data_IF_611435183946
#
_entry.id   IF_611435183946
#
_cell.length_a   1.000
_cell.length_b   1.000
_cell.length_c   1.000
_cell.angle_alpha   90.00
_cell.angle_beta   90.00
_cell.angle_gamma   90.00
#
_symmetry.space_group_name_H-M   'P 1'
#
loop_
_entity.id
_entity.type
_entity.pdbx_description
1 polymer ?
#
# COMPACT_ATOMS: atom_id res chain seq x y z
N UNK A 1 -78.18 -11.06 19.23
CA UNK A 1 -78.12 -9.95 18.33
C UNK A 1 -76.30 -9.82 18.16
N UNK A 2 -76.08 -10.90 17.54
CA UNK A 2 -74.64 -11.05 17.44
C UNK A 2 -73.67 -9.75 17.06
N UNK A 3 -72.79 -8.80 17.50
CA UNK A 3 -72.41 -7.21 16.82
C UNK A 3 -71.54 -8.34 16.00
N UNK A 4 -71.26 -7.77 15.19
CA UNK A 4 -70.11 -7.99 13.67
C UNK A 4 -69.00 -7.47 14.16
N UNK A 5 -67.78 -7.94 14.89
CA UNK A 5 -66.97 -7.59 14.99
C UNK A 5 -66.16 -6.85 13.69
N UNK A 6 -66.13 -5.57 13.49
CA UNK A 6 -65.26 -5.03 12.32
C UNK A 6 -64.37 -5.70 12.15
N UNK A 7 -63.44 -6.32 10.95
CA UNK A 7 -62.04 -6.86 10.64
C UNK A 7 -61.24 -5.69 10.23
N UNK A 8 -60.58 -5.60 11.38
CA UNK A 8 -59.39 -4.32 10.90
C UNK A 8 -58.30 -4.98 9.82
N UNK A 9 -58.90 -3.86 9.13
CA UNK A 9 -58.36 -4.11 7.41
C UNK A 9 -56.49 -3.76 7.60
N UNK A 10 -55.79 -4.90 7.53
CA UNK A 10 -54.23 -4.40 7.99
C UNK A 10 -53.89 -2.84 7.16
N UNK A 11 -53.01 -2.15 7.95
CA UNK A 11 -52.17 -1.21 7.17
C UNK A 11 -51.14 -0.92 6.72
N UNK A 12 -50.10 -0.54 6.01
CA UNK A 12 -49.42 0.06 5.81
C UNK A 12 -48.57 0.99 7.08
N UNK A 13 -47.36 0.72 8.12
CA UNK A 13 -47.24 1.71 9.39
C UNK A 13 -46.51 2.66 8.42
N UNK A 14 -46.12 2.83 7.40
CA UNK A 14 -45.70 4.39 7.16
C UNK A 14 -46.11 4.72 5.92
N UNK A 15 -46.96 4.56 5.27
CA UNK A 15 -47.54 5.66 4.63
C UNK A 15 -49.79 5.21 4.89
N UNK A 16 -49.99 4.40 5.36
CA UNK A 16 -51.01 4.22 5.79
C UNK A 16 -52.20 3.46 4.58
N UNK A 17 -51.74 3.31 3.36
CA UNK A 17 -52.46 2.34 2.66
C UNK A 17 -52.86 0.86 3.02
N UNK A 18 -54.19 0.59 2.63
CA UNK A 18 -54.66 -0.75 3.14
C UNK A 18 -53.81 -1.66 2.28
N UNK A 19 -54.04 -2.80 2.50
CA UNK A 19 -54.06 -4.28 1.93
C UNK A 19 -54.46 -4.16 0.43
N UNK A 20 -55.59 -3.64 0.00
CA UNK A 20 -56.41 -3.56 -1.55
C UNK A 20 -55.29 -2.42 -2.06
N UNK A 21 -54.74 -1.60 -1.86
CA UNK A 21 -54.28 -0.25 -2.15
C UNK A 21 -52.37 -0.72 -2.80
N UNK A 22 -52.14 -1.43 -2.37
CA UNK A 22 -50.69 -2.18 -2.72
C UNK A 22 -50.47 -3.59 -3.03
N UNK A 23 -49.08 -3.96 -3.35
CA UNK A 23 -48.97 -4.89 -4.19
C UNK A 23 -48.65 -6.28 -3.08
N UNK A 24 -47.96 -5.86 -2.09
CA UNK A 24 -47.69 -6.93 -0.99
C UNK A 24 -47.66 -6.00 0.58
N UNK A 25 -47.54 -6.33 1.39
CA UNK A 25 -47.08 -5.99 3.01
C UNK A 25 -46.81 -7.02 3.31
N UNK A 26 -45.39 -6.92 3.82
CA UNK A 26 -44.83 -7.54 4.93
C UNK A 26 -44.81 -6.88 6.42
N UNK A 27 -44.74 -8.33 6.96
CA UNK A 27 -45.29 -7.97 8.57
C UNK A 27 -44.34 -8.17 9.45
N UNK A 28 -43.94 -7.27 9.82
CA UNK A 28 -42.89 -7.16 11.15
C UNK A 28 -43.40 -7.87 12.49
N UNK A 29 -42.33 -7.26 13.61
CA UNK A 29 -42.62 -7.98 14.25
C UNK A 29 -43.87 -7.26 15.44
N UNK A 30 -44.59 -7.53 16.35
CA UNK A 30 -45.81 -6.29 16.92
C UNK A 30 -46.66 -5.16 16.33
N UNK A 31 -46.42 -6.20 15.05
CA UNK A 31 -48.00 -6.18 14.53
C UNK A 31 -47.79 -4.68 13.67
N UNK A 32 -46.41 -4.77 13.10
CA UNK A 32 -45.94 -3.82 12.37
C UNK A 32 -45.79 -4.08 10.97
N UNK A 33 -46.19 -3.38 10.14
CA UNK A 33 -46.30 -3.58 8.84
C UNK A 33 -45.74 -2.50 7.46
N UNK A 34 -45.19 -3.02 6.53
CA UNK A 34 -44.56 -2.18 5.32
C UNK A 34 -44.68 -2.71 4.06
N UNK A 35 -45.30 -1.65 3.29
CA UNK A 35 -45.75 -1.88 1.52
C UNK A 35 -44.32 -2.48 0.72
N UNK A 36 -45.01 -2.83 -0.61
CA UNK A 36 -43.48 -2.77 -1.37
C UNK A 36 -43.15 -0.91 -1.84
N UNK A 37 -44.03 -0.20 -2.28
CA UNK A 37 -43.84 0.92 -2.33
C UNK A 37 -43.03 1.65 -1.65
N UNK A 38 -43.21 1.09 -0.06
CA UNK A 38 -42.07 1.89 1.07
C UNK A 38 -40.87 1.25 1.24
N UNK A 39 -40.88 0.01 0.76
CA UNK A 39 -39.89 -0.53 0.79
C UNK A 39 -38.99 0.11 -0.35
N UNK A 40 -39.24 0.32 -1.70
CA UNK A 40 -38.88 0.72 -2.51
C UNK A 40 -37.83 2.10 -2.17
N UNK A 41 -38.82 2.95 -1.85
CA UNK A 41 -38.23 4.19 -1.40
C UNK A 41 -37.43 4.23 -0.16
N UNK A 42 -37.31 3.60 0.91
CA UNK A 42 -36.55 3.43 1.44
C UNK A 42 -35.51 2.87 1.32
N UNK A 43 -35.16 1.99 0.55
CA UNK A 43 -34.06 1.44 -0.20
C UNK A 43 -33.35 2.73 -1.11
N UNK A 44 -33.81 3.45 -1.79
CA UNK A 44 -33.74 4.25 -2.81
C UNK A 44 -32.70 5.37 -1.62
N UNK A 45 -33.96 5.71 -0.53
CA UNK A 45 -33.06 6.88 0.26
C UNK A 45 -31.99 6.11 0.64
N UNK A 46 -31.51 4.91 1.18
CA UNK A 46 -30.94 4.07 1.80
C UNK A 46 -29.85 4.40 1.05
N UNK A 47 -30.09 3.91 -0.47
CA UNK A 47 -28.63 3.75 -1.38
C UNK A 47 -28.17 5.59 -1.46
N UNK A 48 -28.91 6.45 -1.75
CA UNK A 48 -29.11 7.81 -1.87
C UNK A 48 -27.56 8.48 -0.64
N UNK A 49 -27.99 7.96 0.60
CA UNK A 49 -27.41 8.72 1.57
C UNK A 49 -26.31 7.39 1.94
N UNK A 50 -26.31 6.51 1.38
CA UNK A 50 -25.18 5.49 0.82
C UNK A 50 -24.48 6.15 0.01
N UNK A 51 -24.24 6.91 -1.08
CA UNK A 51 -23.59 7.51 -2.43
C UNK A 51 -23.32 8.98 -1.75
N UNK A 52 -23.68 10.19 -1.13
CA UNK A 52 -23.35 10.62 -0.53
C UNK A 52 -22.83 10.63 0.61
N UNK A 53 -22.64 9.69 1.58
CA UNK A 53 -22.16 9.43 2.75
C UNK A 53 -21.47 8.74 3.14
N UNK A 54 -20.31 7.83 2.46
CA UNK A 54 -18.94 7.35 2.18
C UNK A 54 -18.11 8.04 3.15
N UNK A 55 -18.39 8.62 4.11
CA UNK A 55 -17.44 9.09 5.29
C UNK A 55 -17.66 7.24 6.08
N UNK A 56 -17.45 6.29 5.63
CA UNK A 56 -17.43 5.25 6.64
C UNK A 56 -16.68 5.18 7.60
N UNK A 57 -16.48 5.90 8.26
CA UNK A 57 -16.06 4.77 9.14
C UNK A 57 -16.18 3.50 9.68
N UNK A 58 -15.79 2.94 8.95
CA UNK A 58 -15.52 1.58 8.65
C UNK A 58 -14.98 0.94 9.69
N UNK A 59 -15.66 -0.23 10.30
CA UNK A 59 -15.27 -1.21 11.43
C UNK A 59 -13.51 -1.52 11.46
N UNK A 60 -13.11 -0.39 10.82
CA UNK A 60 -11.51 -0.42 10.98
C UNK A 60 -10.95 0.69 10.80
N UNK A 61 -11.82 1.71 10.98
CA UNK A 61 -11.10 3.31 11.15
C UNK A 61 -10.48 3.83 10.05
N UNK A 62 -10.25 3.39 8.24
CA UNK A 62 -9.42 3.53 8.16
C UNK A 62 -10.21 4.61 6.61
N UNK A 63 -8.97 5.69 6.71
CA UNK A 63 -9.75 6.70 5.72
C UNK A 63 -9.85 6.52 4.17
N UNK A 64 -10.42 5.98 3.69
CA UNK A 64 -10.58 5.67 1.97
C UNK A 64 -11.10 6.79 1.46
N UNK A 65 -9.51 7.65 1.09
CA UNK A 65 -9.85 8.53 0.05
C UNK A 65 -9.99 8.29 -1.69
N UNK A 66 -10.24 9.20 -2.22
CA UNK A 66 -10.09 9.24 -3.57
C UNK A 66 -8.67 9.29 -4.09
N UNK A 67 -8.42 8.32 -5.47
CA UNK A 67 -7.14 8.01 -5.79
C UNK A 67 -6.30 9.68 -6.38
N UNK A 68 -7.23 10.85 -6.84
CA UNK A 68 -7.21 12.16 -6.65
C UNK A 68 -6.62 13.05 -5.55
N UNK A 69 -6.81 12.70 -4.52
CA UNK A 69 -6.86 13.41 -2.92
C UNK A 69 -5.58 12.51 -2.59
N UNK A 70 -5.73 11.46 -2.92
CA UNK A 70 -4.35 10.52 -1.83
C UNK A 70 -3.12 11.59 -2.97
N UNK A 71 -3.64 11.29 -4.40
CA UNK A 71 -2.10 12.06 -4.74
C UNK A 71 -1.84 13.74 -4.36
N UNK A 72 -3.11 14.53 -4.26
CA UNK A 72 -2.95 15.81 -3.67
C UNK A 72 -2.43 15.97 -2.39
N UNK A 73 -2.55 15.00 -1.96
CA UNK A 73 -1.81 14.97 -0.43
C UNK A 73 -0.46 14.57 -0.22
N UNK A 74 -0.02 13.28 -1.47
CA UNK A 74 1.58 13.36 -1.56
C UNK A 74 1.82 14.76 -1.58
N UNK A 75 1.53 15.36 -2.63
CA UNK A 75 2.11 16.39 -3.25
C UNK A 75 2.60 17.80 -2.08
N UNK A 76 1.98 17.71 -1.30
CA UNK A 76 2.09 18.42 0.19
C UNK A 76 3.60 17.93 0.60
N UNK A 77 3.70 17.06 0.59
CA UNK A 77 5.29 16.44 1.33
C UNK A 77 6.50 15.53 0.30
N UNK A 78 5.74 15.13 -0.74
CA UNK A 78 7.06 14.74 -1.23
C UNK A 78 6.87 15.50 -3.02
N UNK A 79 8.14 16.18 -3.23
CA UNK A 79 8.48 17.27 -4.27
C UNK A 79 8.80 16.42 -5.83
N UNK A 80 8.14 16.52 -7.08
CA UNK A 80 7.92 15.59 -7.83
C UNK A 80 7.39 14.29 -7.64
N UNK A 81 7.71 13.25 -8.79
CA UNK A 81 7.49 11.72 -8.60
C UNK A 81 5.72 11.39 -9.30
N UNK A 82 5.82 12.54 -9.76
CA UNK A 82 3.91 12.91 -10.43
C UNK A 82 3.72 11.36 -10.98
N UNK A 83 4.61 10.61 -11.82
CA UNK A 83 3.91 9.34 -12.37
C UNK A 83 3.59 8.19 -11.13
N UNK A 84 5.07 8.24 -10.01
CA UNK A 84 4.68 7.10 -8.91
C UNK A 84 3.80 7.59 -8.56
N UNK A 85 4.08 8.97 -7.88
CA UNK A 85 2.02 9.23 -6.96
C UNK A 85 0.93 8.40 -7.38
N UNK A 86 0.45 9.14 -8.84
CA UNK A 86 -0.71 8.37 -9.72
C UNK A 86 -0.95 6.82 -9.51
N UNK A 87 0.35 6.37 -9.87
CA UNK A 87 0.27 4.46 -9.81
C UNK A 87 0.19 4.25 -8.23
N UNK A 88 0.84 4.65 -7.08
CA UNK A 88 0.91 4.39 -5.77
C UNK A 88 -0.66 4.58 -5.40
N UNK A 89 -1.21 6.05 -5.88
CA UNK A 89 -2.38 6.07 -5.25
C UNK A 89 -3.89 5.46 -5.81
N UNK A 90 -3.83 4.92 -7.08
CA UNK A 90 -4.49 4.05 -7.90
C UNK A 90 -3.90 2.62 -6.88
N UNK A 91 -2.89 2.12 -6.54
CA UNK A 91 -3.02 0.62 -6.14
C UNK A 91 -3.47 0.64 -5.03
N UNK A 92 -2.98 1.79 -3.94
CA UNK A 92 -3.24 1.52 -2.27
C UNK A 92 -4.55 2.00 -2.12
N UNK A 93 -5.45 2.53 -3.22
CA UNK A 93 -7.32 3.03 -2.99
C UNK A 93 -7.71 1.66 -3.34
N UNK A 94 -7.58 0.95 -4.75
CA UNK A 94 -7.84 -0.42 -5.07
C UNK A 94 -7.45 -1.33 -3.90
N UNK A 95 -6.27 -2.05 -3.00
CA UNK A 95 -6.36 -2.14 -1.58
C UNK A 95 -7.11 -2.01 -1.06
N UNK A 96 -7.46 -1.43 -0.27
CA UNK A 96 -8.21 -0.85 1.10
C UNK A 96 -9.79 -0.92 0.35
N UNK A 97 -10.39 -0.21 -0.88
CA UNK A 97 -11.32 -0.71 -1.61
C UNK A 97 -12.25 -2.55 -1.83
N UNK A 98 -10.80 -3.16 -2.08
CA UNK A 98 -10.91 -4.62 -1.98
C UNK A 98 -11.48 -5.10 -0.77
N UNK A 99 -10.84 -4.33 0.64
CA UNK A 99 -10.98 -4.85 1.86
C UNK A 99 -12.44 -4.53 2.16
N UNK A 100 -12.86 -3.48 2.00
CA UNK A 100 -13.68 -2.53 1.97
C UNK A 100 -14.95 -2.93 1.22
N UNK A 101 -14.92 -3.86 0.37
CA UNK A 101 -16.05 -4.56 -0.63
C UNK A 101 -16.87 -5.64 0.25
N UNK A 102 -18.29 -5.51 -0.21
CA UNK A 102 -18.86 -6.33 -0.11
C UNK A 102 -18.76 -7.50 -0.08
N UNK A 103 -18.42 -8.61 0.55
CA UNK A 103 -18.56 -10.17 0.04
C UNK A 103 -18.83 -10.98 -0.82
N UNK A 104 -20.21 -10.30 -1.48
CA UNK A 104 -21.40 -11.60 -2.63
C UNK A 104 -20.89 -10.46 -3.96
N UNK A 105 -19.84 -10.30 -4.57
CA UNK A 105 -19.89 -8.74 -5.77
C UNK A 105 -19.78 -10.10 -6.53
N UNK A 106 -19.64 -11.30 -6.83
CA UNK A 106 -20.09 -12.11 -7.34
C UNK A 106 -18.27 -12.61 -8.39
N UNK A 107 -17.34 -11.87 -8.17
CA UNK A 107 -16.01 -12.09 -8.09
C UNK A 107 -14.82 -11.59 -7.25
N UNK A 108 -14.17 -11.97 -6.94
CA UNK A 108 -12.93 -12.74 -5.94
C UNK A 108 -12.19 -11.27 -6.59
N UNK A 109 -11.72 -10.40 -5.87
CA UNK A 109 -10.30 -9.29 -5.78
C UNK A 109 -9.21 -9.59 -5.22
N UNK A 110 -8.08 -10.22 -6.15
CA UNK A 110 -6.89 -10.31 -5.74
C UNK A 110 -6.08 -9.48 -4.77
N UNK A 111 -5.22 -9.61 -4.00
CA UNK A 111 -4.07 -9.00 -3.50
C UNK A 111 -3.16 -8.16 -4.48
N UNK A 112 -2.96 -7.26 -4.27
CA UNK A 112 -1.88 -6.54 -4.82
C UNK A 112 -0.65 -6.00 -4.20
N UNK A 113 0.25 -6.57 -4.09
CA UNK A 113 1.51 -5.66 -3.31
C UNK A 113 2.26 -4.96 -4.24
N UNK A 114 2.88 -4.07 -3.49
CA UNK A 114 3.74 -3.17 -4.62
C UNK A 114 5.50 -3.38 -4.51
N UNK A 115 5.83 -2.62 -5.80
CA UNK A 115 7.38 -3.21 -5.81
C UNK A 115 7.86 -1.67 -6.74
N UNK A 116 8.44 -1.18 -5.52
CA UNK A 116 9.36 0.27 -5.66
C UNK A 116 10.56 0.53 -6.08
N UNK A 117 10.84 0.67 -7.02
CA UNK A 117 12.13 1.13 -7.65
C UNK A 117 12.69 2.55 -7.55
N UNK A 118 13.86 3.31 -7.79
CA UNK A 118 14.56 4.21 -7.84
C UNK A 118 15.96 4.25 -6.87
N UNK A 119 16.97 5.14 -6.93
CA UNK A 119 18.15 5.81 -6.49
C UNK A 119 17.81 5.43 -4.86
N UNK A 120 19.01 5.65 -3.84
CA UNK A 120 18.73 5.66 -2.84
C UNK A 120 18.69 7.17 -2.84
N UNK A 121 17.50 7.38 -1.37
CA UNK A 121 17.25 9.06 -1.27
C UNK A 121 15.91 9.49 -2.22
N UNK A 122 15.86 8.89 -3.32
CA UNK A 122 14.71 9.51 -3.91
C UNK A 122 13.32 9.68 -3.43
N UNK A 123 12.98 9.07 -2.09
CA UNK A 123 11.53 9.18 -1.08
C UNK A 123 10.90 8.09 -1.25
N UNK A 124 11.51 6.70 -1.73
CA UNK A 124 10.56 5.42 -1.54
C UNK A 124 10.34 5.58 0.15
N UNK A 125 10.54 5.03 1.14
CA UNK A 125 9.99 5.45 2.49
C UNK A 125 9.35 6.27 2.60
N UNK A 126 9.60 7.52 2.35
CA UNK A 126 8.91 8.81 3.40
C UNK A 126 7.25 8.73 1.98
N UNK A 127 7.61 8.19 0.81
CA UNK A 127 6.10 7.96 -0.23
C UNK A 127 5.19 6.63 0.82
N UNK A 128 5.80 5.47 1.38
CA UNK A 128 5.08 4.55 2.09
C UNK A 128 4.46 5.35 3.39
N UNK A 129 5.35 5.93 3.95
CA UNK A 129 5.06 6.37 5.11
C UNK A 129 3.56 7.56 5.52
N UNK A 130 3.52 8.22 4.34
CA UNK A 130 2.99 9.10 3.79
C UNK A 130 1.65 8.80 3.45
N UNK A 131 1.29 7.61 3.16
CA UNK A 131 0.13 7.02 2.44
C UNK A 131 -0.30 6.32 3.77
N UNK A 132 0.47 5.61 4.88
CA UNK A 132 0.27 4.88 5.92
C UNK A 132 -0.31 6.12 7.25
N UNK A 133 -0.13 7.19 7.20
CA UNK A 133 -0.67 7.89 8.03
C UNK A 133 -1.95 9.18 7.11
N UNK A 134 -1.75 9.33 5.80
CA UNK A 134 -2.98 9.69 5.15
C UNK A 134 -4.23 8.46 5.59
N UNK A 135 -4.39 7.49 5.21
CA UNK A 135 -5.31 6.05 5.84
C UNK A 135 -5.57 5.86 7.09
N UNK A 136 -4.55 6.59 7.84
CA UNK A 136 -4.88 6.18 9.23
C UNK A 136 -4.36 4.80 9.61
N UNK A 137 -3.71 3.96 9.21
CA UNK A 137 -3.20 2.32 9.31
C UNK A 137 -1.57 2.83 9.90
N UNK A 138 -1.74 1.29 10.66
CA UNK A 138 -0.60 1.08 11.29
C UNK A 138 0.75 0.83 10.17
N UNK A 139 1.82 1.50 10.76
CA UNK A 139 3.17 1.23 9.73
C UNK A 139 4.24 0.82 10.06
N UNK A 140 4.96 -0.18 9.32
CA UNK A 140 6.00 -0.70 9.83
C UNK A 140 7.32 -0.51 8.49
N UNK A 141 8.38 -0.57 9.19
CA UNK A 141 9.84 -0.45 8.14
C UNK A 141 10.36 -2.24 8.56
N UNK A 142 10.61 -2.77 7.89
CA UNK A 142 11.75 -3.78 7.45
C UNK A 142 12.85 -3.67 6.52
N UNK A 143 13.80 -4.12 7.10
CA UNK A 143 14.95 -3.95 6.35
C UNK A 143 15.38 -5.44 5.46
N UNK A 144 15.29 -5.90 4.56
CA UNK A 144 15.75 -7.09 3.83
C UNK A 144 16.61 -7.89 3.87
N UNK A 145 18.12 -6.91 4.33
CA UNK A 145 19.10 -7.36 4.79
C UNK A 145 19.75 -8.01 6.18
N UNK A 146 18.53 -7.59 7.12
CA UNK A 146 18.43 -8.68 8.42
C UNK A 146 17.95 -9.59 8.28
N UNK A 147 17.42 -10.05 7.19
CA UNK A 147 16.35 -10.92 7.19
C UNK A 147 17.23 -12.35 6.79
N UNK A 148 16.62 -13.56 7.31
CA UNK A 148 17.28 -14.45 7.29
C UNK A 148 16.25 -15.65 6.91
N UNK A 149 16.45 -16.86 6.25
CA UNK A 149 15.87 -18.45 6.28
C UNK A 149 15.94 -18.85 8.05
N UNK A 150 14.70 -19.29 8.22
CA UNK A 150 13.98 -19.45 9.71
C UNK A 150 15.05 -20.95 9.94
N UNK A 151 15.64 -20.40 11.41
CA UNK A 151 16.77 -21.48 11.61
C UNK A 151 18.44 -20.87 11.54
N UNK A 152 18.82 -20.24 10.78
CA UNK A 152 19.80 -19.23 10.79
C UNK A 152 20.07 -18.36 11.59
N UNK A 153 21.34 -17.85 11.60
CA UNK A 153 21.86 -16.60 12.22
C UNK A 153 20.98 -14.57 11.42
N UNK A 154 20.11 -14.02 12.22
CA UNK A 154 19.55 -13.55 11.31
C UNK A 154 17.93 -13.36 12.29
N UNK A 155 17.31 -12.17 11.95
CA UNK A 155 15.83 -12.33 11.84
C UNK A 155 14.77 -13.15 11.12
N UNK A 156 14.03 -13.55 11.60
CA UNK A 156 13.17 -14.70 10.93
C UNK A 156 11.87 -13.85 10.58
N UNK A 157 11.67 -14.11 8.54
CA UNK A 157 11.04 -13.24 8.11
C UNK A 157 10.16 -13.20 9.26
N UNK A 158 9.24 -13.95 9.69
CA UNK A 158 8.30 -13.24 10.42
C UNK A 158 8.00 -12.91 11.19
N UNK A 159 9.48 -12.01 12.12
CA UNK A 159 9.79 -10.81 12.67
C UNK A 159 9.21 -9.25 12.36
N UNK A 160 9.12 -9.46 10.86
CA UNK A 160 8.54 -8.14 9.96
C UNK A 160 7.10 -7.84 10.66
N UNK A 161 6.56 -8.79 11.02
CA UNK A 161 4.89 -8.94 11.38
C UNK A 161 4.68 -8.82 12.63
N UNK A 162 5.91 -8.98 13.77
CA UNK A 162 6.10 -8.37 14.72
C UNK A 162 6.20 -6.80 14.83
N UNK A 163 6.73 -6.23 14.09
CA UNK A 163 6.93 -4.54 14.13
C UNK A 163 5.67 -4.16 13.70
N UNK A 164 4.82 -4.60 12.89
CA UNK A 164 3.11 -3.97 12.97
C UNK A 164 2.20 -4.46 13.69
N UNK A 165 2.51 -5.39 14.31
CA UNK A 165 1.73 -5.68 15.29
C UNK A 165 2.28 -4.45 16.39
N UNK A 166 3.59 -4.23 16.93
CA UNK A 166 3.83 -3.25 18.00
C UNK A 166 3.92 -2.00 17.05
N UNK A 167 3.19 -1.74 15.90
CA UNK A 167 3.15 -0.29 15.47
C UNK A 167 1.55 -0.34 15.64
N UNK A 168 0.60 -1.05 15.80
CA UNK A 168 -0.57 -1.09 16.15
C UNK A 168 -0.87 -1.52 17.61
N UNK A 169 0.10 -0.92 18.53
CA UNK A 169 -0.17 -1.28 20.31
C UNK A 169 -0.47 -2.80 20.46
N UNK A 170 -0.75 -3.98 19.78
CA UNK A 170 -0.72 -5.12 19.89
C UNK A 170 -1.91 -5.43 19.70
N UNK A 171 -2.61 -4.38 18.99
CA UNK A 171 -4.09 -4.64 18.11
C UNK A 171 -4.24 -5.39 16.79
N UNK A 172 -4.01 -6.50 17.34
CA UNK A 172 -4.09 -7.58 16.01
C UNK A 172 -5.01 -7.48 14.46
N UNK A 173 -6.35 -7.21 15.05
CA UNK A 173 -7.15 -6.62 14.09
C UNK A 173 -7.04 -5.56 13.15
N UNK A 174 -6.34 -4.73 14.11
CA UNK A 174 -5.84 -3.38 13.63
C UNK A 174 -4.24 -3.41 12.33
N UNK A 175 -3.74 -4.39 13.23
CA UNK A 175 -2.43 -4.43 12.27
C UNK A 175 -2.78 -5.66 11.19
N UNK A 176 -3.88 -6.47 10.97
CA UNK A 176 -3.84 -6.78 9.81
C UNK A 176 -4.28 -6.04 8.30
N UNK A 177 -4.57 -5.00 8.86
CA UNK A 177 -4.88 -4.22 7.61
C UNK A 177 -3.86 -2.49 7.63
N UNK A 178 -2.42 -3.13 8.37
CA UNK A 178 -1.40 -2.06 8.21
C UNK A 178 -0.79 -2.33 7.16
N UNK A 179 0.38 -1.44 6.52
CA UNK A 179 1.01 -1.30 5.48
C UNK A 179 2.57 -1.85 6.13
N UNK A 180 3.38 -2.62 5.08
CA UNK A 180 4.50 -2.71 5.74
C UNK A 180 5.40 -2.49 4.30
N UNK A 181 6.49 -1.70 4.78
CA UNK A 181 7.63 -1.27 4.03
C UNK A 181 9.04 -1.99 4.08
N UNK A 182 9.01 -2.76 3.57
CA UNK A 182 10.23 -3.67 3.23
C UNK A 182 11.51 -2.97 2.38
N UNK A 183 12.58 -2.02 3.22
CA UNK A 183 13.75 -1.61 2.52
C UNK A 183 14.36 -2.56 1.73
N UNK A 184 15.34 -2.25 0.97
CA UNK A 184 16.75 -2.75 0.08
C UNK A 184 16.56 -4.48 0.17
N UNK A 185 14.77 -4.26 -1.00
CA UNK A 185 14.58 -5.73 -1.41
C UNK A 185 15.39 -6.25 -2.64
N UNK A 186 16.24 -5.16 -3.39
CA UNK A 186 17.29 -5.88 -3.90
C UNK A 186 18.50 -6.82 -3.54
N UNK A 187 18.47 -7.08 -2.24
CA UNK A 187 19.87 -6.77 -1.48
C UNK A 187 19.76 -8.56 -1.49
N UNK A 188 18.12 -9.03 -0.92
CA UNK A 188 17.80 -10.75 -1.05
C UNK A 188 17.79 -11.20 -2.24
N UNK A 189 18.48 -10.86 -4.11
CA UNK A 189 18.42 -11.58 -5.04
C UNK A 189 19.28 -12.80 -4.85
N UNK A 190 19.44 -13.39 -5.78
CA UNK A 190 20.15 -14.57 -5.79
C UNK A 190 21.37 -13.82 -6.34
N UNK A 191 22.82 -13.90 -5.74
CA UNK A 191 24.71 -13.34 -5.96
C UNK A 191 24.64 -14.70 -6.98
N UNK A 192 24.82 -14.67 -8.07
CA UNK A 192 25.52 -14.84 -9.52
C UNK A 192 25.24 -16.60 -9.13
N UNK A 193 25.25 -17.26 -10.67
CA UNK A 193 25.30 -18.17 -11.60
C UNK A 193 26.23 -19.70 -10.83
N UNK A 194 27.12 -19.10 -9.93
CA UNK A 194 27.82 -20.22 -9.25
C UNK A 194 26.92 -20.78 -8.60
N UNK A 195 26.57 -22.42 -8.98
CA UNK A 195 25.49 -23.78 -8.35
C UNK A 195 27.18 -24.45 -7.18
N UNK A 196 27.14 -23.67 -6.36
CA UNK A 196 27.48 -24.17 -5.47
C UNK A 196 26.80 -24.93 -4.44
N UNK A 197 27.14 -26.33 -3.92
CA UNK A 197 26.08 -26.90 -3.51
C UNK A 197 25.64 -26.57 -1.46
N UNK A 198 25.75 -25.52 -1.41
CA UNK A 198 25.31 -24.74 -0.19
C UNK A 198 23.74 -23.82 -0.57
N UNK A 199 22.81 -23.66 -0.18
CA UNK A 199 21.87 -23.24 -0.27
C UNK A 199 22.28 -22.08 0.21
N UNK A 200 21.57 -21.14 -0.44
CA UNK A 200 21.62 -19.55 -0.57
C UNK A 200 20.46 -19.25 0.99
N UNK A 201 20.89 -19.26 2.08
CA UNK A 201 19.90 -18.88 3.05
C UNK A 201 19.64 -17.54 3.21
N UNK A 202 20.50 -16.74 2.62
CA UNK A 202 20.37 -14.64 2.64
C UNK A 202 19.68 -14.53 1.83
N UNK A 203 19.32 -15.35 0.42
CA UNK A 203 18.62 -14.94 -0.64
C UNK A 203 17.56 -15.28 -1.56
N UNK A 204 17.71 -16.49 -2.16
CA UNK A 204 16.39 -17.25 -2.18
C UNK A 204 16.06 -17.62 -1.45
N UNK A 205 16.28 -18.43 -0.23
CA UNK A 205 15.67 -18.97 0.96
C UNK A 205 14.64 -17.78 1.41
N UNK A 206 15.35 -16.44 1.67
CA UNK A 206 14.29 -15.71 2.23
C UNK A 206 13.43 -15.16 0.99
N UNK A 207 13.96 -14.88 0.13
CA UNK A 207 12.54 -14.53 -1.04
C UNK A 207 11.08 -15.76 -0.64
N UNK A 208 11.63 -17.04 -0.79
CA UNK A 208 10.52 -18.15 -0.49
C UNK A 208 9.86 -17.73 0.67
N UNK A 209 10.58 -17.57 2.04
CA UNK A 209 9.72 -17.22 3.16
C UNK A 209 9.07 -16.36 3.26
N UNK A 210 9.53 -14.62 2.46
CA UNK A 210 8.68 -13.47 2.31
C UNK A 210 7.59 -13.99 1.45
N UNK A 211 7.21 -15.11 0.20
CA UNK A 211 6.03 -15.37 -0.81
C UNK A 211 5.28 -15.62 -0.01
N UNK A 212 5.47 -16.60 0.70
CA UNK A 212 3.73 -16.73 2.37
C UNK A 212 3.14 -15.79 2.60
N UNK A 213 4.32 -14.76 3.17
CA UNK A 213 3.71 -13.33 3.62
C UNK A 213 2.73 -13.00 2.88
N UNK A 214 3.37 -12.55 1.86
CA UNK A 214 3.13 -11.96 0.56
C UNK A 214 1.72 -12.31 -0.13
N UNK A 215 1.49 -13.60 -0.21
CA UNK A 215 0.51 -14.51 -0.74
C UNK A 215 -0.93 -14.30 0.26
N UNK A 216 -1.06 -14.28 1.30
CA UNK A 216 -1.30 -14.08 2.35
C UNK A 216 -2.03 -15.34 3.08
N UNK A 217 -1.23 -15.61 4.34
CA UNK A 217 -1.93 -16.73 5.66
C UNK A 217 -1.70 -16.39 6.63
N UNK A 218 -2.00 -16.96 7.73
CA UNK A 218 -2.19 -17.14 9.07
C UNK A 218 -1.21 -17.09 9.90
N UNK A 219 0.01 -16.05 10.00
CA UNK A 219 1.28 -16.63 10.60
C UNK A 219 1.27 -16.37 12.21
N UNK A 220 2.40 -17.32 12.89
CA UNK A 220 2.84 -17.25 14.44
C UNK A 220 3.65 -16.57 14.74
N UNK A 221 3.47 -15.53 14.91
CA UNK A 221 4.82 -14.99 15.67
C UNK A 221 4.93 -14.70 17.22
N UNK A 222 6.56 -14.58 17.14
CA UNK A 222 6.43 -14.86 18.79
C UNK A 222 6.59 -13.60 19.23
N UNK A 223 5.76 -13.19 20.86
CA UNK A 223 5.43 -11.56 20.92
C UNK A 223 6.57 -11.11 21.83
N UNK A 224 7.88 -11.88 21.96
CA UNK A 224 9.11 -10.97 22.31
C UNK A 224 10.29 -10.96 21.37
N UNK A 225 10.11 -11.30 19.87
CA UNK A 225 10.63 -11.64 18.50
C UNK A 225 11.49 -12.99 18.64
N UNK A 226 12.52 -12.80 17.97
CA UNK A 226 13.41 -14.34 17.81
C UNK A 226 13.16 -15.08 17.90
N UNK A 227 13.31 -16.32 18.25
CA UNK A 227 13.01 -18.19 18.26
C UNK A 227 12.10 -18.49 18.27
N UNK A 228 11.57 -18.87 17.78
CA UNK A 228 9.63 -19.57 18.41
C UNK A 228 10.63 -20.68 19.55
N UNK A 229 9.68 -20.49 20.58
CA UNK A 229 10.14 -21.88 21.43
C UNK A 229 8.95 -22.79 21.70
N UNK A 230 9.42 -24.03 21.41
CA UNK A 230 8.23 -25.02 22.34
C UNK A 230 7.14 -24.72 23.17
N UNK A 231 6.90 -23.73 24.02
CA UNK A 231 6.24 -23.75 24.74
C UNK A 231 5.80 -22.23 24.77
N UNK A 232 6.04 -21.55 23.92
CA UNK A 232 6.02 -19.92 24.44
C UNK A 232 4.17 -19.79 23.48
N UNK A 233 3.18 -19.06 23.64
CA UNK A 233 2.59 -18.68 22.99
C UNK A 233 2.69 -17.47 21.86
N UNK A 234 2.22 -17.76 20.97
CA UNK A 234 2.48 -17.37 19.69
C UNK A 234 0.93 -16.40 19.60
N UNK A 235 1.31 -15.16 18.74
CA UNK A 235 0.78 -14.25 18.56
C UNK A 235 0.05 -14.95 16.77
N UNK A 236 -1.38 -14.79 16.28
CA UNK A 236 -1.58 -15.37 15.11
C UNK A 236 -2.35 -13.97 14.43
N UNK A 237 -1.90 -13.96 13.10
CA UNK A 237 -1.86 -12.47 12.58
C UNK A 237 -2.02 -13.45 11.05
N UNK A 238 -3.01 -12.57 10.52
CA UNK A 238 -3.34 -13.06 9.05
C UNK A 238 -2.94 -11.86 7.83
N UNK A 239 -2.24 -12.32 7.33
CA UNK A 239 -1.32 -11.16 6.42
C UNK A 239 -2.28 -11.03 4.79
N UNK A 240 -3.45 -11.20 4.64
CA UNK A 240 -4.41 -11.21 3.75
C UNK A 240 -4.62 -9.70 3.11
N UNK A 241 -4.99 -9.33 4.45
CA UNK A 241 -5.43 -7.79 4.39
C UNK A 241 -4.04 -6.73 4.31
N UNK A 242 -2.90 -7.16 4.61
CA UNK A 242 -1.74 -6.00 5.19
C UNK A 242 -0.82 -5.81 3.72
N UNK A 243 -0.97 -4.49 3.16
CA UNK A 243 -0.08 -3.99 2.11
C UNK A 243 1.37 -3.91 1.85
N UNK A 244 1.65 -4.82 1.78
CA UNK A 244 3.44 -4.98 1.51
C UNK A 244 3.42 -3.84 0.64
N UNK A 245 4.59 -3.40 0.81
CA UNK A 245 5.53 -2.43 -0.71
C UNK A 245 6.86 -2.16 -0.32
N UNK A 246 7.39 -3.23 -1.32
CA UNK A 246 8.77 -3.28 -1.12
C UNK A 246 9.39 -2.15 -2.24
N UNK A 247 10.69 -2.11 -1.47
CA UNK A 247 11.35 -0.97 -1.89
C UNK A 247 13.19 -1.33 -2.04
N UNK A 248 13.52 -0.67 -3.24
CA UNK A 248 15.01 -1.34 -3.19
C UNK A 248 15.67 -0.71 -5.07
N UNK A 249 17.13 -0.05 -4.91
CA UNK A 249 17.69 0.95 -5.52
C UNK A 249 17.75 -0.21 -6.95
N UNK A 250 17.94 -1.34 -7.15
CA UNK A 250 18.06 -2.45 -8.26
C UNK A 250 19.24 -2.02 -9.15
N UNK A 251 20.49 -1.43 -8.26
CA UNK A 251 21.74 -1.31 -9.01
C UNK A 251 21.68 -2.29 -10.46
N UNK A 252 21.72 -1.67 -11.46
CA UNK A 252 22.04 -2.32 -12.43
C UNK A 252 21.30 -3.27 -12.76
N UNK A 253 20.00 -2.89 -12.91
CA UNK A 253 18.72 -3.52 -13.52
C UNK A 253 18.41 -2.91 -14.96
N UNK A 254 19.07 -1.57 -15.14
CA UNK A 254 18.86 -0.23 -16.22
C UNK A 254 20.17 -1.54 -17.22
N UNK A 255 21.28 -1.95 -17.33
CA UNK A 255 21.69 -2.68 -17.70
C UNK A 255 21.22 -3.83 -18.68
N UNK A 256 20.35 -4.49 -17.65
CA UNK A 256 19.48 -5.65 -18.01
C UNK A 256 18.21 -5.23 -19.10
N UNK A 257 17.72 -4.19 -18.76
CA UNK A 257 16.83 -3.67 -19.79
C UNK A 257 17.76 -3.01 -21.03
N UNK A 258 18.43 -2.34 -20.97
CA UNK A 258 19.01 -1.99 -22.18
C UNK A 258 19.72 -3.34 -23.27
N UNK A 259 20.22 -4.27 -22.80
CA UNK A 259 20.46 -5.59 -22.86
C UNK A 259 19.34 -5.66 -23.74
N UNK A 260 17.93 -6.15 -23.05
CA UNK A 260 16.73 -6.95 -23.69
C UNK A 260 16.21 -5.79 -24.75
N UNK A 261 16.32 -4.20 -24.81
CA UNK A 261 15.94 -3.44 -26.14
C UNK A 261 17.07 -3.27 -26.95
N UNK A 262 18.42 -3.35 -26.98
CA UNK A 262 18.86 -3.56 -27.72
C UNK A 262 19.49 -4.88 -28.59
N UNK A 263 18.94 -5.55 -28.25
CA UNK A 263 18.74 -7.39 -28.54
C UNK A 263 17.91 -7.10 -30.02
N UNK A 264 16.57 -6.20 -29.94
CA UNK A 264 15.53 -5.94 -30.85
C UNK A 264 15.99 -5.16 -31.80
N UNK A 265 17.38 -4.69 -31.91
CA UNK A 265 17.70 -3.27 -32.50
C UNK A 265 18.73 -3.84 -33.81
N UNK A 266 18.52 -5.26 -34.18
CA UNK A 266 19.22 -5.88 -35.13
C UNK A 266 18.74 -5.67 -36.09
N UNK A 267 19.18 -4.48 -37.21
CA UNK A 267 18.52 -4.54 -38.44
C UNK A 267 19.69 -3.29 -39.23
N UNK A 268 19.48 -3.15 -40.26
CA UNK A 268 20.40 -2.32 -41.24
C UNK A 268 19.91 -0.61 -41.16
N UNK A 269 19.08 -0.59 -40.49
CA UNK A 269 18.86 0.98 -40.13
C UNK A 269 18.41 1.29 -38.61
N UNK A 270 19.67 0.80 -37.67
CA UNK A 270 19.12 0.90 -36.38
C UNK A 270 19.86 2.38 -35.91
N UNK A 271 19.22 3.25 -35.74
CA UNK A 271 19.61 4.62 -35.20
C UNK A 271 20.83 4.57 -33.94
N UNK A 272 22.24 4.09 -33.99
CA UNK A 272 23.22 4.36 -32.65
C UNK A 272 22.54 5.53 -31.69
N UNK A 273 21.76 5.38 -31.02
CA UNK A 273 21.65 6.75 -30.19
C UNK A 273 22.93 6.45 -29.02
N UNK A 274 23.80 6.87 -28.50
CA UNK A 274 25.24 7.49 -27.50
C UNK A 274 24.49 7.16 -26.74
N UNK A 275 25.07 6.07 -26.36
CA UNK A 275 24.71 5.36 -24.77
C UNK A 275 25.14 6.17 -23.27
N UNK A 276 25.46 7.33 -23.48
CA UNK A 276 25.94 7.98 -22.80
C UNK A 276 24.88 9.25 -22.25
N UNK A 277 23.98 9.62 -22.91
CA UNK A 277 23.03 9.75 -21.94
C UNK A 277 21.51 9.72 -22.30
N UNK A 278 21.32 8.22 -22.01
CA UNK A 278 19.61 8.14 -21.27
C UNK A 278 19.82 8.23 -20.00
N UNK A 279 18.51 9.09 -19.57
CA UNK A 279 18.40 9.12 -18.27
C UNK A 279 17.93 7.81 -17.49
N UNK A 280 18.54 7.08 -16.28
CA UNK A 280 18.68 5.91 -15.93
C UNK A 280 17.06 5.53 -15.77
N UNK A 281 16.27 7.05 -15.15
CA UNK A 281 14.89 7.11 -14.98
C UNK A 281 13.71 6.60 -15.97
N UNK A 282 14.50 7.02 -17.33
CA UNK A 282 13.65 6.90 -18.43
C UNK A 282 13.51 4.85 -18.92
N UNK A 283 15.15 4.54 -18.49
CA UNK A 283 15.36 2.86 -18.67
C UNK A 283 14.71 2.64 -17.74
N UNK A 284 14.69 2.91 -16.82
CA UNK A 284 13.49 2.06 -15.43
C UNK A 284 12.18 2.10 -15.85
N UNK A 285 11.59 2.86 -16.39
CA UNK A 285 10.25 3.04 -16.54
C UNK A 285 9.55 1.68 -17.65
N UNK A 286 10.70 1.28 -18.61
CA UNK A 286 10.33 0.15 -19.43
C UNK A 286 10.64 -1.20 -18.88
N UNK A 287 10.97 -1.28 -17.51
CA UNK A 287 11.09 -2.55 -17.07
C UNK A 287 9.74 -3.48 -16.88
N UNK A 288 10.41 -4.92 -16.99
CA UNK A 288 9.16 -5.65 -16.86
C UNK A 288 9.58 -7.10 -16.27
N UNK A 289 8.66 -7.79 -15.95
CA UNK A 289 9.18 -8.91 -15.18
C UNK A 289 10.12 -9.88 -14.90
N UNK A 290 10.19 -10.12 -15.83
CA UNK A 290 11.23 -10.72 -16.67
C UNK A 290 12.80 -10.50 -16.25
N UNK A 291 12.83 -8.85 -16.54
CA UNK A 291 14.29 -7.99 -16.27
C UNK A 291 14.30 -8.50 -14.80
N UNK A 292 13.54 -8.47 -13.38
CA UNK A 292 13.68 -8.81 -12.47
C UNK A 292 13.79 -10.14 -11.83
N UNK A 293 13.89 -11.04 -13.01
CA UNK A 293 14.00 -12.65 -12.55
C UNK A 293 15.67 -12.67 -13.24
N UNK A 294 15.71 -11.96 -14.25
CA UNK A 294 17.67 -11.69 -14.47
C UNK A 294 18.31 -11.39 -13.96
N UNK A 295 17.73 -10.20 -13.08
CA UNK A 295 18.49 -9.90 -11.93
C UNK A 295 18.79 -10.57 -10.95
N UNK A 296 18.05 -11.52 -10.55
CA UNK A 296 18.12 -12.83 -9.73
C UNK A 296 16.66 -13.31 -8.46
N UNK A 297 15.63 -12.62 -8.76
CA UNK A 297 14.35 -12.33 -7.93
C UNK A 297 13.86 -13.36 -9.05
N UNK A 298 13.16 -14.52 -7.54
CA UNK A 298 12.33 -15.37 -8.36
C UNK A 298 10.95 -14.71 -8.86
N UNK A 299 10.19 -16.02 -10.23
CA UNK A 299 9.22 -15.65 -10.53
C UNK A 299 8.07 -15.77 -10.22
N UNK A 300 8.10 -16.62 -8.57
CA UNK A 300 6.58 -16.20 -7.95
C UNK A 300 6.72 -15.14 -7.07
N UNK A 301 7.63 -14.74 -6.55
CA UNK A 301 7.80 -13.14 -6.18
C UNK A 301 7.23 -12.14 -6.81
N UNK A 302 7.46 -12.23 -8.41
CA UNK A 302 7.12 -11.34 -9.19
C UNK A 302 5.88 -11.08 -9.61
N UNK A 303 5.10 -12.09 -9.36
CA UNK A 303 3.88 -12.43 -9.22
C UNK A 303 3.21 -11.93 -8.29
N UNK A 304 3.55 -11.94 -7.40
CA UNK A 304 2.61 -11.19 -6.02
C UNK A 304 3.01 -9.74 -6.01
N UNK A 305 4.07 -9.19 -6.81
CA UNK A 305 4.50 -7.48 -6.36
C UNK A 305 3.96 -6.97 -8.11
N UNK A 306 3.02 -7.08 -8.59
CA UNK A 306 2.23 -7.05 -9.81
C UNK A 306 2.29 -5.07 -10.06
N UNK A 307 2.40 -4.73 -8.97
CA UNK A 307 2.81 -2.94 -9.07
C UNK A 307 3.92 -2.64 -9.14
N UNK A 308 4.30 -2.26 -10.19
CA UNK A 308 5.87 -2.00 -9.99
C UNK A 308 5.96 -0.12 -10.38
N UNK A 309 6.18 0.76 -9.40
CA UNK A 309 6.63 1.93 -9.82
C UNK A 309 8.09 2.64 -9.68
N UNK A 310 8.31 2.97 -10.52
CA UNK A 310 9.49 3.57 -10.55
C UNK A 310 9.77 5.60 -10.16
N UNK A 311 10.99 5.53 -9.45
CA UNK A 311 11.57 6.69 -9.17
C UNK A 311 12.42 7.55 -9.67
N UNK A 312 12.27 8.74 -10.27
CA UNK A 312 13.19 9.37 -11.01
C UNK A 312 14.43 9.81 -9.53
N UNK A 313 15.88 10.10 -10.45
CA UNK A 313 16.43 10.33 -9.72
C UNK A 313 16.17 11.79 -9.27
N UNK A 314 16.75 12.56 -8.14
CA UNK A 314 16.61 14.02 -7.73
C UNK A 314 17.58 15.10 -8.47
N UNK A 315 16.98 15.60 -8.57
CA UNK A 315 17.76 16.64 -9.67
C UNK A 315 18.19 17.86 -8.77
N UNK A 316 19.25 18.72 -9.03
CA UNK A 316 19.68 19.62 -7.94
C UNK A 316 18.27 20.57 -7.68
N UNK A 317 17.49 21.30 -8.70
CA UNK A 317 16.49 21.85 -8.81
C UNK A 317 15.24 21.25 -7.91
N UNK A 318 15.17 19.89 -7.97
CA UNK A 318 14.11 19.05 -6.64
C UNK A 318 15.16 19.14 -5.40
N UNK A 319 16.21 18.91 -5.56
CA UNK A 319 16.73 19.38 -3.96
C UNK A 319 16.26 20.79 -3.42
N UNK A 320 16.64 21.45 -4.20
CA UNK A 320 16.10 22.90 -3.27
C UNK A 320 14.63 23.00 -3.33
N UNK A 321 13.82 22.84 -4.04
CA UNK A 321 12.32 22.33 -3.83
C UNK A 321 11.81 21.51 -2.29
N UNK A 322 12.88 20.39 -2.50
CA UNK A 322 12.41 19.63 -0.98
C UNK A 322 13.32 20.38 0.21
N UNK A 323 14.10 21.61 0.00
CA UNK A 323 14.60 22.06 1.26
C UNK A 323 13.09 22.86 1.96
N UNK A 324 12.94 23.38 0.66
CA UNK A 324 12.03 24.74 0.96
C UNK A 324 9.63 24.42 0.52
N UNK A 325 9.75 23.95 -0.03
CA UNK A 325 8.29 23.70 -0.63
C UNK A 325 7.51 22.71 0.50
N UNK A 326 7.94 21.27 0.88
CA UNK A 326 7.02 20.51 1.98
C UNK A 326 6.80 21.37 2.89
N UNK A 327 5.47 20.83 3.61
CA UNK A 327 4.58 21.17 4.70
C UNK A 327 5.49 20.99 5.57
N UNK A 328 6.80 19.57 5.71
CA UNK A 328 7.10 19.31 6.59
C UNK A 328 8.76 19.49 5.85
N UNK A 329 9.35 20.65 5.62
CA UNK A 329 10.73 20.58 4.95
C UNK A 329 11.56 20.83 6.16
N UNK A 330 12.34 21.07 5.64
CA UNK A 330 13.63 21.08 6.79
C UNK A 330 13.62 22.20 7.55
N UNK A 331 13.74 22.92 6.44
CA UNK A 331 13.96 24.82 6.73
C UNK A 331 12.96 25.05 7.80
N UNK A 332 11.01 24.57 7.35
CA UNK A 332 10.52 25.39 7.94
C UNK A 332 11.08 24.46 9.73
N UNK A 333 11.16 23.30 9.68
CA UNK A 333 11.54 22.91 10.72
C UNK A 333 12.11 23.47 12.09
N UNK A 334 13.49 23.58 10.84
CA UNK A 334 14.48 24.78 11.80
C UNK A 334 14.24 26.08 12.07
N UNK A 335 13.25 27.00 11.54
CA UNK A 335 12.29 27.96 11.55
C UNK A 335 12.20 27.99 12.93
N UNK A 336 11.07 26.80 13.04
CA UNK A 336 9.94 26.63 14.26
C UNK A 336 10.69 26.42 15.25
N UNK A 337 12.10 25.28 15.19
CA UNK A 337 12.70 24.97 16.56
C UNK A 337 13.29 26.38 17.22
N UNK A 338 13.49 27.15 16.28
CA UNK A 338 14.52 28.85 16.81
C UNK A 338 13.39 29.80 17.12
N UNK A 339 12.33 29.41 16.35
CA UNK A 339 11.19 30.45 17.05
C UNK A 339 10.42 29.91 18.56
N UNK A 340 11.09 28.90 19.05
CA UNK A 340 10.53 28.07 20.21
C UNK A 340 11.49 29.06 21.07
N UNK A 341 13.29 29.35 20.84
CA UNK A 341 13.65 29.94 21.44
C UNK A 341 14.16 31.26 21.69
N UNK A 342 12.92 31.91 20.81
CA UNK A 342 12.48 33.36 20.63
C UNK A 342 13.52 34.09 19.52
N UNK A 343 13.91 32.92 18.78
CA UNK A 343 15.21 33.71 17.79
C UNK A 343 14.52 33.34 16.25
N UNK A 344 14.47 34.56 15.42
CA UNK A 344 14.25 34.36 14.23
C UNK A 344 14.89 34.05 13.21
N UNK A 345 14.70 32.76 12.48
CA UNK A 345 15.52 32.06 11.35
C UNK A 345 15.45 32.23 9.87
N UNK A 346 16.52 33.09 9.32
CA UNK A 346 16.00 33.50 7.82
C UNK A 346 17.10 32.75 6.86
N UNK A 347 16.79 31.75 6.12
CA UNK A 347 17.45 31.25 5.13
C UNK A 347 17.41 32.13 3.43
N UNK A 348 18.66 32.84 3.45
CA UNK A 348 19.22 33.60 1.80
C UNK A 348 19.14 32.18 0.70
N UNK A 349 18.35 32.76 -0.25
CA UNK A 349 18.26 31.43 -1.73
C UNK A 349 19.63 30.80 -1.72
N UNK A 350 20.94 31.91 -1.52
CA UNK A 350 22.06 31.34 -1.72
C UNK A 350 22.53 30.23 -0.95
N UNK A 351 22.30 30.54 0.56
CA UNK A 351 22.59 29.21 1.57
C UNK A 351 21.20 28.40 0.94
N UNK A 352 20.38 28.17 1.04
CA UNK A 352 19.92 26.99 0.31
C UNK A 352 20.23 26.42 -0.89
N UNK A 353 20.36 27.45 -1.85
CA UNK A 353 21.71 26.97 -3.22
C UNK A 353 22.63 25.55 -2.50
N UNK A 354 23.47 26.56 -1.91
CA UNK A 354 25.02 25.54 -1.26
C UNK A 354 24.50 24.42 0.06
N UNK A 355 23.33 24.51 0.21
CA UNK A 355 23.02 23.50 1.24
C UNK A 355 22.81 22.23 0.33
N UNK A 356 21.64 22.29 -0.69
CA UNK A 356 21.24 21.58 -1.89
C UNK A 356 22.82 20.75 -2.76
N UNK A 357 24.11 21.76 -2.83
CA UNK A 357 24.98 21.71 -3.86
C UNK A 357 25.81 20.32 -3.03
N UNK A 358 25.57 20.19 -1.41
CA UNK A 358 26.14 19.46 -0.93
C UNK A 358 25.69 18.25 -0.52
N UNK A 359 24.31 18.48 -0.87
CA UNK A 359 23.77 16.81 -1.06
C UNK A 359 23.56 15.40 -1.77
#
# INVERSE_FOLDING_TARGET
>A
MAGKLGERKVRCSFCNKSEDQVRKLVAGPDGVYICDECIEICAEIVEEEMEDGYELENEYGINLIKPRDIKNFLDDYVIGQDEAKKALAVAVYNHYKRITAPRNMGVEIQKSNILMLGPTGCGKTLLAQTLARLLNVPFAIADATALTEAGYVGEDVENILLKIIQAADYDIKRAEYGIIYIDEFDKITRKSENASITRDVSGEGVQQALLKILEGTVASVPPQGGRKHPHQELLQIDTTNILFICGGAFEGLDKIIENRLDTKAIGFNTVINDKKDRNIGEVLKQVLPQDFVKFGMIPEIMGRLPVIVSLDALDREALIRILQEPKNSIIKQYKKLFELDGVDLEFEDAAVEAIADKS
#
